data_IF_162491393132
#
_entry.id   IF_162491393132
#
_cell.length_a   1.000
_cell.length_b   1.000
_cell.length_c   1.000
_cell.angle_alpha   90.00
_cell.angle_beta   90.00
_cell.angle_gamma   90.00
#
_symmetry.space_group_name_H-M   'P 1'
#
loop_
_entity.id
_entity.type
_entity.pdbx_description
1 polymer ?
#
# COMPACT_ATOMS: atom_id res chain seq x y z
N UNK A 1 23.39 -61.85 29.35
CA UNK A 1 22.93 -62.22 27.88
C UNK A 1 21.47 -61.84 27.77
N UNK A 2 21.33 -61.52 26.46
CA UNK A 2 20.18 -60.80 26.34
C UNK A 2 20.38 -59.97 24.75
N UNK A 3 19.95 -61.17 23.73
CA UNK A 3 20.26 -60.56 22.00
C UNK A 3 19.61 -59.30 21.52
N UNK A 4 20.27 -58.56 20.60
CA UNK A 4 20.32 -58.01 19.62
C UNK A 4 18.93 -57.89 18.95
N UNK A 5 18.97 -56.47 18.60
CA UNK A 5 17.99 -56.45 17.59
C UNK A 5 18.52 -54.94 16.80
N UNK A 6 18.83 -55.01 15.82
CA UNK A 6 19.14 -53.54 14.37
C UNK A 6 18.37 -53.67 14.07
N UNK A 7 17.92 -52.70 13.66
CA UNK A 7 16.70 -52.27 12.45
C UNK A 7 17.20 -50.88 11.49
N UNK A 8 17.45 -51.59 10.22
CA UNK A 8 18.54 -50.61 8.96
C UNK A 8 17.51 -49.23 8.76
N UNK A 9 17.63 -48.88 7.90
CA UNK A 9 17.66 -47.40 7.90
C UNK A 9 16.09 -46.98 6.66
N UNK A 10 15.87 -45.69 7.13
CA UNK A 10 14.68 -45.20 6.05
C UNK A 10 15.27 -43.93 5.32
N UNK A 11 16.41 -43.38 4.85
CA UNK A 11 16.02 -42.17 4.05
C UNK A 11 15.02 -42.11 2.94
N UNK A 12 14.38 -40.92 3.74
CA UNK A 12 13.22 -40.43 2.89
C UNK A 12 13.18 -39.28 2.66
N UNK A 13 14.02 -38.43 1.72
CA UNK A 13 13.67 -37.22 0.39
C UNK A 13 13.30 -36.12 0.88
N UNK A 14 14.10 -35.24 0.35
CA UNK A 14 13.36 -33.76 0.18
C UNK A 14 12.07 -33.04 -0.09
N UNK A 15 11.35 -32.29 0.70
CA UNK A 15 10.50 -31.46 0.07
C UNK A 15 10.48 -30.61 0.62
N UNK A 16 11.20 -29.87 -0.12
CA UNK A 16 11.42 -28.16 -0.54
C UNK A 16 9.87 -27.78 -1.38
N UNK A 17 9.25 -27.31 -0.05
CA UNK A 17 7.81 -26.77 -0.10
C UNK A 17 8.21 -24.94 0.06
N UNK A 18 8.08 -25.34 -1.35
CA UNK A 18 8.35 -23.59 -2.33
C UNK A 18 6.45 -23.45 -1.95
N UNK A 19 6.38 -22.84 -0.99
CA UNK A 19 5.23 -21.77 -0.46
C UNK A 19 5.17 -20.63 -1.49
N UNK A 20 4.33 -20.63 -2.21
CA UNK A 20 3.88 -19.68 -2.98
C UNK A 20 3.60 -18.76 -2.31
N UNK A 21 4.02 -17.20 -2.85
CA UNK A 21 4.16 -16.28 -1.76
C UNK A 21 2.48 -15.51 -2.48
N UNK A 22 1.50 -16.02 -1.49
CA UNK A 22 0.17 -15.82 -1.39
C UNK A 22 -0.26 -14.08 -0.83
N UNK A 23 -0.25 -13.32 -1.18
CA UNK A 23 -0.67 -11.76 -0.73
C UNK A 23 -2.03 -11.69 0.62
N UNK A 24 -1.68 -12.41 1.48
CA UNK A 24 -3.28 -12.15 2.67
C UNK A 24 -2.64 -11.30 3.10
N UNK A 25 -3.61 -10.37 2.95
CA UNK A 25 -4.24 -9.06 3.67
C UNK A 25 -5.03 -9.21 4.95
N UNK A 26 -4.35 -9.97 6.31
CA UNK A 26 -4.84 -10.65 7.51
C UNK A 26 -4.35 -9.03 8.49
N UNK A 27 -5.44 -8.53 8.58
CA UNK A 27 -5.17 -7.37 10.09
C UNK A 27 -4.23 -7.64 10.95
N UNK A 28 -3.36 -7.40 10.86
CA UNK A 28 -2.49 -7.81 12.08
C UNK A 28 -3.08 -6.38 12.81
N UNK A 29 -3.45 -6.51 13.94
CA UNK A 29 -3.19 -5.56 14.85
C UNK A 29 -2.25 -6.25 15.58
N UNK A 30 -1.10 -5.44 15.66
CA UNK A 30 0.19 -5.77 16.54
C UNK A 30 1.25 -6.56 16.13
N UNK A 31 2.23 -5.80 15.78
CA UNK A 31 3.89 -6.75 15.39
C UNK A 31 3.63 -7.49 14.20
N UNK A 32 3.62 -6.32 13.02
CA UNK A 32 4.03 -7.03 11.51
C UNK A 32 5.30 -7.87 11.58
N UNK A 33 5.51 -9.03 10.96
CA UNK A 33 6.90 -9.87 11.15
C UNK A 33 7.70 -9.26 10.57
N UNK A 34 8.88 -8.59 11.08
CA UNK A 34 9.89 -8.01 10.26
C UNK A 34 10.41 -8.83 9.35
N UNK A 35 10.73 -8.69 8.06
CA UNK A 35 11.68 -9.79 7.33
C UNK A 35 13.04 -10.07 7.31
N UNK A 36 13.36 -10.88 7.87
CA UNK A 36 14.62 -11.29 8.45
C UNK A 36 15.76 -11.36 7.11
N UNK A 37 15.02 -11.63 6.08
CA UNK A 37 16.10 -11.70 5.15
C UNK A 37 16.90 -10.28 4.46
N UNK A 38 18.15 -9.96 4.81
CA UNK A 38 19.37 -9.21 3.91
C UNK A 38 18.65 -8.24 2.87
N UNK A 39 18.57 -8.68 2.10
CA UNK A 39 18.01 -8.36 0.68
C UNK A 39 16.42 -7.54 1.20
N UNK A 40 15.70 -7.18 1.95
CA UNK A 40 14.35 -6.90 2.40
C UNK A 40 14.74 -5.76 3.65
N UNK A 41 15.66 -5.86 4.23
CA UNK A 41 16.01 -5.21 5.56
C UNK A 41 15.67 -3.55 5.73
N UNK A 42 15.98 -3.16 4.03
CA UNK A 42 15.46 -1.64 4.29
C UNK A 42 14.26 -1.25 4.11
N UNK A 43 13.34 -2.24 3.56
CA UNK A 43 12.35 -1.92 3.44
C UNK A 43 10.80 -1.33 4.30
N UNK A 44 11.40 -1.70 5.68
CA UNK A 44 10.97 -1.88 7.22
C UNK A 44 10.62 -0.12 7.53
N UNK A 45 12.11 0.08 7.39
CA UNK A 45 12.60 1.47 7.85
C UNK A 45 12.39 2.46 6.44
N UNK A 46 12.67 2.17 5.16
CA UNK A 46 12.36 3.16 4.60
C UNK A 46 11.30 4.10 4.12
N UNK A 47 10.89 5.33 4.68
CA UNK A 47 9.62 5.90 4.58
C UNK A 47 8.78 5.47 3.34
N UNK A 48 9.49 5.85 2.32
CA UNK A 48 8.97 5.17 0.57
C UNK A 48 8.39 4.02 0.92
N UNK A 49 8.28 2.88 1.72
CA UNK A 49 7.20 2.04 2.08
C UNK A 49 6.44 1.85 3.33
N UNK A 50 6.85 2.87 3.85
CA UNK A 50 5.50 2.76 4.87
C UNK A 50 4.48 3.55 4.79
N UNK A 51 3.37 2.99 5.20
CA UNK A 51 1.78 2.86 4.94
C UNK A 51 1.37 4.09 5.14
N UNK A 52 0.67 4.81 4.95
CA UNK A 52 0.39 5.85 5.08
C UNK A 52 -0.66 6.11 6.00
N UNK A 53 -0.63 6.85 7.01
CA UNK A 53 -1.64 7.16 8.23
C UNK A 53 -3.13 7.08 7.60
N UNK A 54 -3.68 6.38 8.30
CA UNK A 54 -5.61 6.38 7.92
C UNK A 54 -6.01 7.51 8.40
N UNK A 55 -5.54 8.60 9.10
CA UNK A 55 -6.08 10.45 9.21
C UNK A 55 -5.72 10.85 8.63
N UNK A 56 -4.37 10.77 7.77
CA UNK A 56 -3.33 11.60 7.44
C UNK A 56 -3.70 11.65 6.06
N UNK A 57 -4.90 11.95 5.30
CA UNK A 57 -5.18 11.86 3.83
C UNK A 57 -4.73 13.24 3.02
N UNK A 58 -4.30 13.93 3.54
CA UNK A 58 -3.85 15.09 2.98
C UNK A 58 -2.36 15.67 3.10
N UNK A 59 -1.73 15.82 2.22
CA UNK A 59 -0.21 16.26 2.06
C UNK A 59 -0.53 17.46 1.82
N UNK A 60 0.68 18.77 2.66
CA UNK A 60 0.71 19.97 2.70
C UNK A 60 1.30 20.68 1.19
N UNK A 61 0.69 21.49 0.49
CA UNK A 61 0.82 21.94 -0.28
C UNK A 61 2.45 22.83 0.07
N UNK A 62 3.59 22.77 -1.01
CA UNK A 62 4.64 23.78 -1.14
C UNK A 62 3.65 25.20 -1.20
N UNK A 63 4.55 26.15 -1.25
CA UNK A 63 4.34 27.31 -1.30
C UNK A 63 4.32 27.96 -2.24
N UNK A 64 5.00 27.59 -3.66
CA UNK A 64 5.07 27.73 -4.81
C UNK A 64 4.14 27.68 -5.52
N UNK A 65 2.98 26.82 -4.82
CA UNK A 65 1.87 26.41 -5.66
C UNK A 65 0.54 27.14 -4.83
N UNK A 66 0.51 28.08 -4.07
CA UNK A 66 -0.45 28.93 -3.33
C UNK A 66 -1.33 29.89 -4.13
N UNK A 67 -0.86 30.03 -5.72
CA UNK A 67 -1.31 30.97 -6.35
C UNK A 67 -2.36 30.24 -7.34
N UNK A 68 -2.15 28.64 -7.14
CA UNK A 68 -3.32 27.47 -7.61
C UNK A 68 -4.69 27.68 -7.11
N UNK A 69 -4.89 28.15 -5.56
CA UNK A 69 -6.19 28.43 -5.07
C UNK A 69 -6.77 29.64 -4.95
N UNK A 70 -6.29 30.50 -5.58
CA UNK A 70 -7.11 32.14 -5.14
C UNK A 70 -6.87 32.60 -7.03
N UNK A 71 -6.98 31.86 -7.92
CA UNK A 71 -6.21 32.79 -9.51
C UNK A 71 -7.25 31.58 -10.16
N UNK A 72 -8.12 32.91 -10.93
CA UNK A 72 -9.43 32.57 -11.52
C UNK A 72 -9.02 31.34 -12.74
N UNK A 73 -7.70 31.78 -12.96
CA UNK A 73 -7.58 30.31 -14.44
C UNK A 73 -6.85 28.75 -13.71
N UNK A 74 -7.14 28.50 -12.74
CA UNK A 74 -7.10 27.25 -11.67
C UNK A 74 -8.53 26.75 -11.19
N UNK A 75 -9.65 27.80 -11.23
CA UNK A 75 -10.98 27.21 -10.01
C UNK A 75 -11.77 26.48 -11.23
N UNK A 76 -12.34 25.30 -10.88
CA UNK A 76 -12.79 24.23 -11.15
C UNK A 76 -14.15 24.47 -12.34
N UNK A 77 -14.73 25.64 -11.53
CA UNK A 77 -15.68 26.21 -12.61
C UNK A 77 -15.58 27.12 -13.25
N UNK A 78 -14.23 27.53 -13.91
CA UNK A 78 -14.10 28.36 -14.93
C UNK A 78 -14.09 27.91 -16.42
N UNK A 79 -14.17 26.76 -16.21
CA UNK A 79 -13.80 25.75 -17.64
C UNK A 79 -15.35 25.47 -18.30
N UNK A 80 -16.40 25.82 -19.52
CA UNK A 80 -17.22 26.04 -19.85
C UNK A 80 -17.51 24.69 -19.85
N UNK A 81 -16.49 23.50 -20.00
CA UNK A 81 -17.13 22.51 -20.46
C UNK A 81 -16.12 21.18 -19.64
N UNK A 82 -16.26 19.74 -19.57
CA UNK A 82 -16.27 19.35 -18.63
C UNK A 82 -15.09 18.43 -19.46
N UNK A 83 -13.93 17.41 -18.85
CA UNK A 83 -12.94 16.87 -19.20
C UNK A 83 -13.71 15.89 -20.56
N UNK A 84 -14.88 15.31 -20.62
CA UNK A 84 -15.64 14.63 -21.89
C UNK A 84 -15.98 15.60 -22.65
N UNK A 85 -16.27 17.09 -22.87
CA UNK A 85 -16.78 17.96 -23.71
C UNK A 85 -17.98 17.97 -23.83
N UNK A 86 -18.46 17.83 -22.54
CA UNK A 86 -20.14 18.15 -22.46
C UNK A 86 -19.97 19.46 -21.98
N UNK A 87 -21.64 20.37 -22.01
CA UNK A 87 -21.05 21.89 -21.17
C UNK A 87 -21.99 21.44 -20.01
N UNK A 88 -20.90 22.59 -18.68
CA UNK A 88 -21.85 22.41 -17.49
C UNK A 88 -22.62 23.38 -17.33
N UNK A 89 -23.76 22.40 -17.18
CA UNK A 89 -25.09 23.13 -16.40
C UNK A 89 -24.60 24.46 -15.36
N UNK A 90 -25.15 25.15 -15.83
CA UNK A 90 -24.61 26.55 -14.62
C UNK A 90 -26.24 25.98 -13.53
N UNK A 91 -25.69 25.57 -12.20
CA UNK A 91 -26.15 25.53 -11.42
C UNK A 91 -26.31 26.56 -10.94
N UNK A 92 -26.87 27.66 -10.89
CA UNK A 92 -27.33 28.97 -10.27
C UNK A 92 -28.43 28.82 -9.30
N UNK A 93 -28.25 27.94 -8.73
CA UNK A 93 -29.48 26.79 -7.14
C UNK A 93 -28.93 27.37 -5.92
N UNK A 94 -29.01 28.12 -5.21
CA UNK A 94 -28.86 28.26 -3.87
C UNK A 94 -28.86 27.07 -2.55
N UNK A 95 -28.21 27.10 -2.12
CA UNK A 95 -28.67 26.43 -0.94
C UNK A 95 -28.10 27.23 0.21
N UNK A 96 -29.12 27.45 1.39
CA UNK A 96 -28.88 27.90 3.11
C UNK A 96 -27.88 27.23 3.26
#
# INVERSE_FOLDING_TARGET
MGSKKSNDGKKKEKKESDSAGGAEDRRSKNGGKIVTDARFSSLHSDPRFQKVPKHKTKVEIDSRFNRMFHDKSFTSSSAPLDKRGKPKKDRSGNTL
#
